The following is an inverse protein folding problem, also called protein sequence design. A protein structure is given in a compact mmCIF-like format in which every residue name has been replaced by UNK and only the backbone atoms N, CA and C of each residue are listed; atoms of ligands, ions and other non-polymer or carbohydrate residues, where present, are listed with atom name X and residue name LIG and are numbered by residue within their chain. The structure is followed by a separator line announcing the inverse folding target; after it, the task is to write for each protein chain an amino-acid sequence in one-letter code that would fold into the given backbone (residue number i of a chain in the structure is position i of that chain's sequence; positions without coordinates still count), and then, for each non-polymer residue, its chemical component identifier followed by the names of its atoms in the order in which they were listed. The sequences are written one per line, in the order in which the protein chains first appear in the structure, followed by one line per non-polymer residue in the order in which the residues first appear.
data_IF_901437354407
#
_entry.id   IF_901437354407
#
_cell.length_a   1.000
_cell.length_b   1.000
_cell.length_c   1.000
_cell.angle_alpha   90.00
_cell.angle_beta   90.00
_cell.angle_gamma   90.00
#
_symmetry.space_group_name_H-M   'P 1'
#
loop_
_entity.id
_entity.type
_entity.pdbx_description
1 polymer ?
#
# COMPACT_ATOMS: atom_id res chain seq x y z
N UNK A 1 -3.23 22.34 13.49
CA UNK A 1 -4.20 21.77 12.18
C UNK A 1 -4.34 20.83 12.01
N UNK A 2 -5.58 20.53 11.62
CA UNK A 2 -5.83 18.81 11.78
C UNK A 2 -5.95 18.07 11.09
N UNK A 3 -5.13 18.81 9.94
CA UNK A 3 -5.23 18.09 8.50
C UNK A 3 -3.52 18.15 7.55
N UNK A 4 -3.77 17.41 6.66
CA UNK A 4 -2.14 16.96 5.93
C UNK A 4 -2.65 18.27 4.74
N UNK A 5 -1.31 18.52 4.14
CA UNK A 5 -0.93 19.29 3.28
C UNK A 5 -2.13 18.47 1.61
N UNK A 6 -1.31 17.14 1.49
CA UNK A 6 -2.21 15.81 1.09
C UNK A 6 -3.54 16.39 0.91
N UNK A 7 -4.16 15.94 2.44
CA UNK A 7 -5.94 15.79 2.35
C UNK A 7 -6.23 17.04 1.93
N UNK A 8 -5.89 18.16 1.90
CA UNK A 8 -6.28 19.71 1.85
C UNK A 8 -6.14 20.14 0.28
N UNK A 9 -5.65 19.36 0.05
CA UNK A 9 -5.21 19.53 -1.68
C UNK A 9 -6.80 19.43 -2.44
N UNK A 10 -7.29 19.97 -3.14
CA UNK A 10 -8.56 20.07 -3.74
C UNK A 10 -8.02 19.28 -5.26
N UNK A 11 -7.08 19.27 -5.68
CA UNK A 11 -6.83 18.83 -7.07
C UNK A 11 -6.09 17.26 -7.19
N UNK A 12 -6.37 16.37 -5.80
CA UNK A 12 -6.23 15.32 -5.55
C UNK A 12 -7.89 14.52 -5.81
N UNK A 13 -7.49 13.64 -6.30
CA UNK A 13 -8.80 12.51 -6.14
C UNK A 13 -9.33 11.73 -4.94
N UNK A 14 -10.44 12.08 -4.75
CA UNK A 14 -10.63 11.14 -3.15
C UNK A 14 -11.09 9.71 -3.95
N UNK A 15 -11.03 9.42 -4.59
CA UNK A 15 -11.72 8.11 -5.17
C UNK A 15 -10.60 7.06 -4.95
N UNK A 16 -9.61 7.16 -4.40
CA UNK A 16 -8.66 6.23 -4.11
C UNK A 16 -7.43 6.48 -3.02
N UNK A 17 -7.69 5.31 -2.56
CA UNK A 17 -6.64 5.34 -1.28
C UNK A 17 -5.14 4.63 -1.37
N UNK A 18 -4.01 4.86 -0.99
CA UNK A 18 -3.02 4.59 -0.99
C UNK A 18 -2.56 4.10 0.29
N UNK A 19 -2.40 2.53 0.60
CA UNK A 19 -2.46 2.47 2.26
C UNK A 19 -0.62 2.43 2.06
N UNK A 20 0.13 3.07 3.38
CA UNK A 20 1.21 3.09 3.58
C UNK A 20 1.59 2.57 5.18
N UNK A 21 2.63 1.64 5.23
CA UNK A 21 2.89 1.30 6.66
C UNK A 21 3.24 2.86 7.51
N UNK A 22 4.28 3.74 7.12
CA UNK A 22 4.95 5.05 7.82
C UNK A 22 4.58 5.98 7.29
N UNK A 23 4.90 7.36 7.27
CA UNK A 23 4.45 9.10 7.26
C UNK A 23 5.54 8.79 5.99
N UNK A 24 6.97 8.45 6.27
CA UNK A 24 7.99 8.58 5.01
C UNK A 24 7.53 8.10 3.72
N UNK A 25 7.17 6.74 3.71
CA UNK A 25 6.62 5.98 2.65
C UNK A 25 5.85 7.31 1.81
N UNK A 26 4.60 7.93 2.17
CA UNK A 26 4.11 8.53 1.52
C UNK A 26 5.08 9.92 0.85
N UNK A 27 6.16 10.33 1.46
CA UNK A 27 7.02 11.39 0.98
C UNK A 27 7.93 10.16 -0.47
N UNK A 28 8.00 9.13 -0.47
CA UNK A 28 8.91 8.47 -1.37
C UNK A 28 7.72 8.42 -2.60
N UNK A 29 6.16 7.90 -2.25
CA UNK A 29 5.40 7.82 -3.34
C UNK A 29 5.52 9.03 -4.48
N UNK A 30 5.08 10.24 -3.22
CA UNK A 30 4.78 11.55 -3.36
C UNK A 30 5.55 12.32 -4.52
N UNK A 31 7.13 12.02 -4.46
CA UNK A 31 8.64 12.19 -5.59
C UNK A 31 8.37 11.57 -7.09
N UNK A 32 7.28 10.01 -7.04
CA UNK A 32 6.83 10.09 -8.33
C UNK A 32 6.51 10.36 -9.11
N UNK A 33 5.49 11.63 -8.46
CA UNK A 33 4.73 12.35 -8.99
C UNK A 33 3.06 11.60 -9.92
N UNK A 34 2.95 10.12 -9.97
CA UNK A 34 2.41 9.11 -10.44
C UNK A 34 1.04 8.88 -10.14
N UNK A 35 0.93 9.00 -8.33
CA UNK A 35 -0.10 8.81 -7.45
C UNK A 35 -0.91 10.26 -7.30
N UNK A 36 -2.22 10.16 -7.43
CA UNK A 36 -2.64 11.63 -7.96
C UNK A 36 -3.92 11.37 -6.26
N UNK A 37 -4.20 10.02 -5.88
CA UNK A 37 -5.33 10.15 -4.78
C UNK A 37 -4.80 10.47 -3.45
N UNK A 38 -5.48 10.01 -2.36
CA UNK A 38 -5.06 10.37 -0.40
C UNK A 38 -4.31 9.41 -0.14
N UNK A 39 -3.78 9.44 0.65
CA UNK A 39 -2.77 8.40 1.77
C UNK A 39 -3.50 7.92 2.76
N UNK A 40 -3.73 6.69 3.14
CA UNK A 40 -3.78 6.14 4.91
C UNK A 40 -2.09 6.04 5.15
N UNK A 41 -1.91 6.24 6.38
CA UNK A 41 -0.85 5.86 7.11
C UNK A 41 -1.74 4.95 8.37
N UNK A 42 -0.72 3.54 8.17
CA UNK A 42 -1.30 2.25 9.06
C UNK A 42 -0.54 2.65 10.92
N UNK A 43 0.75 3.24 10.59
CA UNK A 43 1.88 3.14 12.09
C UNK A 43 2.51 1.98 11.56
N UNK A 44 2.65 1.32 10.84
CA UNK A 44 3.72 0.44 10.91
C UNK A 44 3.04 -0.93 10.23
N UNK A 45 3.23 -2.35 10.67
CA UNK A 45 2.90 -3.56 9.81
C UNK A 45 2.73 -4.47 10.82
N UNK A 46 1.50 -5.68 10.65
CA UNK A 46 1.31 -6.28 11.44
C UNK A 46 2.55 -7.94 11.49
N UNK A 47 3.28 -7.44 12.71
CA UNK A 47 4.33 -8.13 13.49
C UNK A 47 3.99 -9.34 14.69
N UNK A 48 3.65 -10.62 14.42
CA UNK A 48 3.90 -11.72 15.11
C UNK A 48 4.78 -11.33 16.31
N UNK A 49 6.09 -11.68 16.10
CA UNK A 49 7.26 -11.37 16.39
C UNK A 49 7.90 -10.04 17.67
N UNK A 50 7.45 -9.00 16.97
CA UNK A 50 7.24 -7.57 17.97
C UNK A 50 5.79 -7.05 18.86
N UNK A 51 5.15 -8.61 18.69
CA UNK A 51 3.85 -8.40 19.42
C UNK A 51 2.77 -7.56 18.84
N UNK A 52 3.00 -6.90 17.41
CA UNK A 52 1.92 -6.31 16.73
C UNK A 52 1.00 -6.77 15.99
N UNK A 53 -0.17 -6.61 16.66
CA UNK A 53 -1.67 -7.06 16.14
C UNK A 53 -2.27 -5.90 15.11
N UNK A 54 -3.09 -6.53 14.56
CA UNK A 54 -3.84 -5.33 14.09
C UNK A 54 -4.65 -4.21 14.48
N UNK A 55 -5.21 -4.21 16.03
CA UNK A 55 -5.97 -3.23 16.91
C UNK A 55 -4.78 -2.28 16.85
N UNK A 56 -3.62 -2.57 17.03
CA UNK A 56 -2.41 -1.75 16.94
C UNK A 56 -2.29 -0.44 15.76
N UNK A 57 -2.56 -0.86 14.80
CA UNK A 57 -2.38 -0.07 13.57
C UNK A 57 -3.58 0.53 13.28
N UNK A 58 -3.54 1.94 12.42
CA UNK A 58 -5.20 2.19 11.90
C UNK A 58 -6.10 2.21 10.82
N UNK A 59 -6.27 0.18 11.32
CA UNK A 59 -7.17 -0.48 10.28
C UNK A 59 -8.31 0.01 10.48
N UNK A 60 -8.58 0.30 11.64
CA UNK A 60 -10.29 0.37 12.15
C UNK A 60 -10.58 1.78 11.59
N UNK A 61 -9.80 3.35 11.41
CA UNK A 61 -9.80 3.86 10.80
C UNK A 61 -9.89 4.43 9.09
N UNK A 62 -9.17 3.05 9.07
CA UNK A 62 -9.24 2.88 7.31
C UNK A 62 -10.39 2.35 6.69
N UNK A 63 -11.27 1.45 7.47
CA UNK A 63 -12.38 0.62 7.38
C UNK A 63 -13.79 1.51 7.37
N UNK A 64 -13.36 2.88 8.24
CA UNK A 64 -14.10 4.17 9.13
C UNK A 64 -14.22 4.87 7.51
N UNK A 65 -13.38 5.18 6.76
CA UNK A 65 -13.05 5.77 5.78
C UNK A 65 -13.83 5.43 4.08
N UNK A 66 -13.35 3.93 4.22
CA UNK A 66 -13.38 2.80 2.93
C UNK A 66 -15.08 2.34 3.01
N UNK A 67 -15.89 3.43 4.19
CA UNK A 67 -17.30 3.15 4.06
C UNK A 67 -17.93 4.46 3.26
N UNK A 68 -17.17 5.25 3.08
CA UNK A 68 -17.63 6.25 1.91
C UNK A 68 -17.21 5.79 0.17
N UNK A 69 -18.84 5.66 -0.61
CA UNK A 69 -19.18 5.26 -1.19
C UNK A 69 -18.25 5.64 -3.09
N UNK A 70 -17.55 6.59 -2.61
CA UNK A 70 -16.81 7.63 -3.32
C UNK A 70 -15.47 6.90 -3.92
N UNK A 71 -15.38 6.07 -2.35
CA UNK A 71 -13.74 5.26 -3.37
C UNK A 71 -13.76 3.95 -3.42
N UNK A 72 -13.23 3.98 -4.57
CA UNK A 72 -13.63 2.37 -5.37
C UNK A 72 -11.92 1.77 -5.54
N UNK A 73 -11.12 2.25 -5.34
CA UNK A 73 -9.92 2.23 -5.25
C UNK A 73 -9.01 2.09 -3.93
N UNK A 74 -8.25 0.46 -3.52
CA UNK A 74 -7.30 0.69 -2.47
C UNK A 74 -6.22 0.38 -3.32
N UNK A 75 -5.22 1.22 -2.86
CA UNK A 75 -3.61 0.13 -3.57
C UNK A 75 -2.95 0.54 -2.10
N UNK A 76 -2.31 -1.02 -1.99
CA UNK A 76 -1.45 -1.93 -1.02
C UNK A 76 -0.19 -1.32 -0.91
N UNK A 77 0.28 -0.55 -0.41
CA UNK A 77 1.91 -0.04 -0.39
C UNK A 77 2.75 0.05 0.71
N UNK A 78 2.22 -1.40 1.34
CA UNK A 78 3.24 -1.63 2.67
C UNK A 78 4.41 -2.59 1.59
N UNK A 79 5.40 -2.48 2.56
CA UNK A 79 6.98 -3.05 2.31
C UNK A 79 6.88 -4.17 1.91
N UNK A 80 7.42 -4.76 0.75
CA UNK A 80 7.55 -6.27 0.23
C UNK A 80 8.63 -7.31 1.14
N UNK A 81 8.34 -7.45 2.00
CA UNK A 81 8.45 -7.97 3.15
C UNK A 81 7.68 -9.32 3.74
N UNK A 82 8.09 -9.70 4.78
CA UNK A 82 7.02 -10.78 5.42
C UNK A 82 5.92 -10.34 5.93
N UNK A 83 6.01 -9.18 6.88
CA UNK A 83 5.44 -8.30 7.57
C UNK A 83 4.58 -7.76 6.50
N UNK A 84 5.08 -6.55 6.33
CA UNK A 84 4.01 -6.15 4.75
C UNK A 84 3.28 -6.99 3.26
N UNK A 85 3.48 -8.06 3.48
CA UNK A 85 2.62 -8.72 2.70
C UNK A 85 2.38 -9.91 3.57
N UNK A 86 2.01 -10.14 5.02
CA UNK A 86 1.45 -10.19 6.09
C UNK A 86 -0.28 -9.41 6.17
N UNK A 87 0.27 -8.16 6.29
CA UNK A 87 -0.38 -6.84 6.55
C UNK A 87 -1.14 -7.02 4.88
N UNK A 88 -0.47 -6.58 4.14
CA UNK A 88 -1.21 -6.23 2.88
C UNK A 88 -2.52 -7.54 2.35
N UNK A 89 -1.88 -8.97 2.60
CA UNK A 89 -2.86 -10.15 2.71
C UNK A 89 -4.02 -9.83 3.71
N UNK A 90 -3.72 -9.26 5.11
CA UNK A 90 -5.27 -8.98 5.90
C UNK A 90 -6.11 -7.93 5.53
N UNK A 91 -5.62 -7.15 4.64
CA UNK A 91 -6.25 -6.05 4.26
C UNK A 91 -6.90 -6.13 3.31
N UNK A 92 -6.16 -6.92 2.09
CA UNK A 92 -7.32 -7.44 0.90
C UNK A 92 -7.88 -8.39 1.69
N UNK A 93 -8.16 -9.11 2.26
CA UNK A 93 -9.15 -10.02 2.96
C UNK A 93 -10.78 -9.41 3.64
N UNK A 94 -10.01 -8.14 4.23
CA UNK A 94 -11.09 -7.22 5.34
C UNK A 94 -11.42 -6.61 4.31
N UNK A 95 -10.97 -6.19 3.07
CA UNK A 95 -12.16 -5.01 2.06
C UNK A 95 -12.48 -5.94 1.33
N UNK A 96 -12.41 -7.11 1.21
CA UNK A 96 -13.02 -7.80 -0.39
C UNK A 96 -14.64 -7.81 -0.35
N UNK A 97 -15.02 -7.73 1.26
CA UNK A 97 -16.88 -7.64 1.03
C UNK A 97 -17.19 -6.34 0.78
N UNK A 98 -16.05 -5.30 0.34
CA UNK A 98 -16.99 -3.96 0.26
C UNK A 98 -17.24 -3.78 -1.56
N UNK A 99 -16.77 -4.41 -2.22
CA UNK A 99 -16.70 -4.35 -3.42
C UNK A 99 -15.69 -3.24 -3.93
N UNK A 100 -14.66 -3.19 -2.71
CA UNK A 100 -13.88 -1.96 -3.73
C UNK A 100 -12.49 -2.90 -3.95
N UNK A 101 -12.00 -2.00 -5.12
CA UNK A 101 -11.08 -3.14 -6.14
C UNK A 101 -9.42 -2.91 -5.40
N UNK A 102 -8.72 -3.47 -4.88
CA UNK A 102 -7.84 -3.69 -4.55
C UNK A 102 -6.83 -4.02 -5.55
N UNK A 103 -5.38 -3.03 -5.04
CA UNK A 103 -4.20 -3.21 -5.69
C UNK A 103 -3.20 -3.40 -4.98
N UNK A 104 -2.05 -4.19 -5.99
CA UNK A 104 -0.75 -3.96 -4.62
C UNK A 104 0.33 -3.59 -5.53
N UNK A 105 1.08 -2.70 -5.18
CA UNK A 105 2.37 -2.21 -5.91
C UNK A 105 3.20 -3.25 -6.50
N UNK A 106 3.65 -3.49 -7.39
CA UNK A 106 4.12 -4.04 -8.59
C UNK A 106 5.70 -4.60 -7.47
N UNK A 107 6.05 -5.81 -7.41
CA UNK A 107 7.57 -6.52 -6.65
C UNK A 107 8.05 -7.13 -8.22
N UNK A 108 9.77 -7.17 -8.31
CA UNK A 108 10.66 -7.51 -8.62
C UNK A 108 11.32 -6.94 -8.86
N UNK A 109 12.11 -6.62 -10.39
CA UNK A 109 13.27 -6.32 -10.22
C UNK A 109 13.30 -4.78 -10.73
N UNK A 110 14.47 -3.84 -10.14
CA UNK A 110 14.47 -2.72 -10.18
C UNK A 110 14.88 -2.35 -11.76
N UNK A 111 14.08 -1.28 -12.16
CA UNK A 111 14.63 -0.53 -13.75
C UNK A 111 16.33 0.02 -13.80
N UNK A 112 16.86 -0.86 -14.49
CA UNK A 112 19.14 -0.12 -14.60
C UNK A 112 19.35 -0.84 -13.57
N UNK A 113 18.53 -2.40 -13.26
CA UNK A 113 19.60 -3.71 -12.45
C UNK A 113 19.96 -4.49 -13.65
N UNK A 114 21.27 -4.96 -13.51
CA UNK A 114 21.73 -6.03 -13.79
C UNK A 114 20.85 -7.50 -13.54
N UNK A 115 20.67 -8.60 -14.19
CA UNK A 115 19.73 -9.49 -13.38
C UNK A 115 20.95 -10.04 -12.79
N UNK A 116 21.99 -10.16 -13.36
CA UNK A 116 22.99 -11.05 -12.55
C UNK A 116 23.23 -10.83 -10.78
N UNK A 117 22.89 -9.40 -10.72
CA UNK A 117 22.95 -9.23 -9.28
C UNK A 117 21.84 -9.33 -8.23
N UNK A 118 21.06 -9.74 -9.45
CA UNK A 118 19.47 -9.76 -8.65
C UNK A 118 19.15 -11.42 -7.64
N UNK A 119 19.00 -11.13 -6.56
CA UNK A 119 18.46 -12.59 -5.13
C UNK A 119 17.23 -13.02 -6.02
N UNK A 120 17.75 -14.27 -5.53
CA UNK A 120 16.65 -15.39 -6.22
C UNK A 120 15.34 -14.65 -5.43
N UNK A 121 15.14 -14.23 -4.63
CA UNK A 121 13.66 -14.03 -3.76
C UNK A 121 13.08 -13.04 -5.03
N UNK A 122 13.84 -11.95 -5.32
CA UNK A 122 13.59 -10.42 -6.20
C UNK A 122 13.34 -11.42 -7.53
N UNK A 123 13.83 -11.93 -8.41
CA UNK A 123 13.85 -13.08 -9.35
C UNK A 123 12.52 -13.82 -9.65
N UNK A 124 12.37 -14.50 -8.61
CA UNK A 124 10.67 -14.99 -8.60
C UNK A 124 10.07 -14.37 -8.18
N UNK A 125 9.83 -13.24 -7.69
CA UNK A 125 9.08 -12.45 -7.97
C UNK A 125 8.64 -12.01 -9.10
N UNK A 126 9.72 -11.22 -9.55
CA UNK A 126 9.44 -11.10 -11.32
C UNK A 126 9.14 -12.06 -12.21
N UNK A 127 9.23 -13.40 -11.86
CA UNK A 127 8.66 -14.33 -12.86
C UNK A 127 7.33 -14.65 -12.50
N UNK A 128 6.90 -14.62 -11.44
CA UNK A 128 5.44 -14.65 -11.07
C UNK A 128 5.12 -13.38 -11.48
N UNK A 129 5.25 -12.18 -11.11
CA UNK A 129 4.18 -11.18 -11.81
C UNK A 129 5.09 -10.72 -13.23
N UNK A 130 5.30 -11.36 -14.19
CA UNK A 130 5.93 -11.11 -15.93
C UNK A 130 4.30 -10.92 -16.37
N UNK A 131 4.65 -10.08 -17.73
CA UNK A 131 3.40 -9.57 -18.05
C UNK A 131 3.66 -10.33 -19.96
N UNK A 132 2.60 -10.41 -20.19
CA UNK A 132 2.79 -10.37 -21.80
C UNK A 132 2.75 -8.86 -22.64
N UNK A 133 3.29 -9.40 -23.61
CA UNK A 133 4.00 -8.23 -24.38
C UNK A 133 2.80 -8.25 -25.53
#
# INVERSE_FOLDING_TARGET
EDECRICRDPRRENTSICVVEESKDVIAIERTREFRGKYHVLGGAISPIDGIGPDQLRIRELMARLSDPEIVEVILATDPNLEGEATATYLARMIKPLDIKVSRLASGLPVGGDLEYADEVTLGRAFEGRRNV
#
